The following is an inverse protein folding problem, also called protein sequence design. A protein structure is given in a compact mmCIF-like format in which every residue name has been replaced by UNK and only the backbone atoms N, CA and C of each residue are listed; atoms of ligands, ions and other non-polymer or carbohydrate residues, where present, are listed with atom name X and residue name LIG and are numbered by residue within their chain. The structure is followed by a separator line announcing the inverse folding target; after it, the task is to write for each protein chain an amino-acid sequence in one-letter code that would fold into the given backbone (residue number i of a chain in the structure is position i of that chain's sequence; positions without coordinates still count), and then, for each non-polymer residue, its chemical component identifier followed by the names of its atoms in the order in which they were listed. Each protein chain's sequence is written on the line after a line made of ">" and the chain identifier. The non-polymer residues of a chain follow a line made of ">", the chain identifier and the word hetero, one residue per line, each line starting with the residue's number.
data_IF_054165742476
#
_entry.id   IF_054165742476
#
_cell.length_a   1.000
_cell.length_b   1.000
_cell.length_c   1.000
_cell.angle_alpha   90.00
_cell.angle_beta   90.00
_cell.angle_gamma   90.00
#
_symmetry.space_group_name_H-M   'P 1'
#
loop_
_entity.id
_entity.type
_entity.pdbx_description
1 polymer ?
#
# COMPACT_ATOMS: atom_id res chain seq x y z
N UNK A 1 26.75 -5.60 -4.59
CA UNK A 1 25.85 -6.59 -4.04
C UNK A 1 24.81 -6.14 -3.41
N UNK A 2 23.68 -7.73 -3.80
CA UNK A 2 22.52 -7.32 -3.74
C UNK A 2 22.33 -7.14 -1.88
N UNK A 3 21.29 -6.28 -2.20
CA UNK A 3 21.10 -6.16 -0.21
C UNK A 3 19.74 -7.29 0.25
N UNK A 4 18.71 -7.90 -0.91
CA UNK A 4 18.70 -9.15 -0.68
C UNK A 4 19.21 -10.61 -0.45
N UNK A 5 19.10 -11.28 0.87
CA UNK A 5 19.84 -12.52 0.75
C UNK A 5 18.70 -13.83 0.19
N UNK A 6 17.69 -13.24 -0.21
CA UNK A 6 16.55 -14.16 -0.97
C UNK A 6 15.61 -13.41 -1.70
N UNK A 7 15.57 -13.64 -3.49
CA UNK A 7 14.33 -13.04 -4.40
C UNK A 7 13.15 -14.14 -4.37
N UNK A 8 12.60 -14.04 -3.36
CA UNK A 8 11.14 -14.45 -3.14
C UNK A 8 10.53 -13.99 -2.20
N UNK A 9 8.97 -13.90 -2.46
CA UNK A 9 8.26 -13.68 -1.21
C UNK A 9 8.34 -14.56 0.15
N UNK A 10 8.21 -13.86 1.32
CA UNK A 10 8.26 -14.85 2.50
C UNK A 10 7.11 -15.19 2.99
N UNK A 11 6.96 -16.31 4.36
CA UNK A 11 5.86 -16.32 4.91
C UNK A 11 6.04 -15.07 6.01
N UNK A 12 4.76 -14.46 6.69
CA UNK A 12 4.88 -13.65 7.85
C UNK A 12 5.33 -14.55 9.14
N UNK A 13 6.42 -14.21 9.62
CA UNK A 13 6.63 -14.62 10.86
C UNK A 13 7.63 -13.62 11.12
N UNK A 14 8.04 -12.90 12.63
CA UNK A 14 8.81 -12.14 13.40
C UNK A 14 9.72 -11.88 12.45
N UNK A 15 10.63 -13.31 12.11
CA UNK A 15 12.21 -13.20 11.48
C UNK A 15 11.78 -12.49 10.06
N UNK A 16 10.81 -12.79 9.42
CA UNK A 16 10.87 -12.24 7.63
C UNK A 16 10.66 -10.80 8.06
N UNK A 17 9.43 -10.66 9.23
CA UNK A 17 9.15 -9.34 9.13
C UNK A 17 10.52 -8.15 9.39
N UNK A 18 11.26 -8.65 10.55
CA UNK A 18 12.24 -7.82 10.50
C UNK A 18 13.43 -7.82 9.53
N UNK A 19 13.47 -9.20 8.69
CA UNK A 19 14.28 -8.92 7.52
C UNK A 19 13.58 -7.91 6.13
N UNK A 20 12.46 -8.03 6.20
CA UNK A 20 11.33 -7.29 5.22
C UNK A 20 12.18 -5.63 5.26
N UNK A 21 11.60 -5.09 7.05
CA UNK A 21 12.31 -3.72 7.87
C UNK A 21 13.60 -3.79 7.52
N UNK A 22 14.48 -4.38 7.07
CA UNK A 22 16.27 -4.61 7.04
C UNK A 22 16.26 -4.36 5.63
N UNK A 23 15.43 -4.54 4.82
CA UNK A 23 15.28 -4.29 2.84
C UNK A 23 16.56 -6.16 2.54
N UNK A 24 16.27 -6.80 3.68
CA UNK A 24 16.82 -8.59 3.11
C UNK A 24 16.11 -9.19 2.44
N UNK A 25 15.10 -9.03 2.30
CA UNK A 25 14.17 -9.40 1.68
C UNK A 25 13.02 -8.83 0.76
N UNK A 26 12.73 -9.24 -0.37
CA UNK A 26 11.39 -7.99 -1.57
C UNK A 26 10.07 -7.92 -0.61
N UNK A 27 9.46 -8.92 -0.17
CA UNK A 27 8.50 -8.79 0.38
C UNK A 27 7.86 -10.35 1.26
N UNK A 28 6.58 -10.35 1.66
CA UNK A 28 6.00 -11.06 2.36
C UNK A 28 4.81 -11.38 2.14
N UNK A 29 4.18 -12.52 2.04
CA UNK A 29 3.05 -13.09 1.81
C UNK A 29 2.18 -13.85 2.44
N UNK A 30 0.82 -13.86 2.55
CA UNK A 30 -0.38 -14.67 3.30
C UNK A 30 -1.48 -14.72 2.21
N UNK A 31 -1.30 -16.27 1.62
CA UNK A 31 -1.83 -16.82 0.81
C UNK A 31 -3.85 -16.69 1.25
N UNK A 32 -4.55 -16.50 -0.19
CA UNK A 32 -5.63 -16.81 0.48
C UNK A 32 -5.87 -16.31 2.17
N UNK A 33 -5.49 -14.94 2.30
CA UNK A 33 -5.90 -14.06 3.44
C UNK A 33 -7.47 -14.15 3.72
N UNK A 34 -7.78 -13.40 2.58
CA UNK A 34 -9.68 -13.21 2.64
C UNK A 34 -9.93 -14.52 1.39
N UNK A 35 -10.79 -14.95 1.58
CA UNK A 35 -11.60 -15.88 0.66
C UNK A 35 -11.91 -15.76 -0.48
N UNK A 36 -11.79 -15.85 -1.38
CA UNK A 36 -12.17 -15.74 -3.30
C UNK A 36 -13.42 -15.49 -3.01
N UNK A 37 -14.15 -16.13 -2.55
CA UNK A 37 -15.63 -15.75 -2.85
C UNK A 37 -16.33 -14.44 -2.09
N UNK A 38 -15.26 -13.75 -0.67
CA UNK A 38 -15.78 -12.62 -0.41
C UNK A 38 -14.93 -11.56 -1.42
N UNK A 39 -13.37 -12.11 -1.54
CA UNK A 39 -13.36 -10.99 -2.64
C UNK A 39 -13.86 -10.58 -3.54
N UNK A 40 -14.68 -11.62 -4.41
CA UNK A 40 -15.57 -11.62 -6.00
C UNK A 40 -16.44 -10.34 -5.26
N UNK A 41 -17.35 -10.48 -4.13
CA UNK A 41 -18.46 -9.90 -3.57
C UNK A 41 -18.36 -8.76 -3.59
N UNK A 42 -16.63 -8.32 -3.01
CA UNK A 42 -16.39 -6.75 -2.84
C UNK A 42 -16.21 -5.91 -4.10
N UNK A 43 -14.92 -6.86 -4.86
CA UNK A 43 -14.87 -6.75 -6.24
C UNK A 43 -15.78 -6.13 -7.01
N UNK A 44 -17.14 -6.82 -7.03
CA UNK A 44 -18.25 -6.50 -7.96
C UNK A 44 -19.08 -5.66 -6.77
N UNK A 45 -19.39 -5.24 -5.72
CA UNK A 45 -19.76 -4.17 -5.14
C UNK A 45 -18.46 -3.10 -5.41
N UNK A 46 -17.30 -2.79 -5.50
CA UNK A 46 -16.51 -1.68 -5.68
C UNK A 46 -16.92 -0.85 -7.60
N UNK A 47 -17.18 -2.14 -8.16
CA UNK A 47 -17.48 -1.47 -9.49
C UNK A 47 -18.95 -1.27 -9.66
N UNK A 48 -19.67 -1.78 -9.25
CA UNK A 48 -20.98 -1.35 -9.35
C UNK A 48 -21.37 0.40 -8.98
N UNK A 49 -20.81 0.18 -7.40
CA UNK A 49 -21.01 1.79 -6.76
C UNK A 49 -19.98 3.06 -7.13
N UNK A 50 -18.81 2.40 -7.93
CA UNK A 50 -17.62 3.69 -7.26
C UNK A 50 -16.20 3.49 -8.60
N UNK A 51 -16.60 2.36 -9.14
CA UNK A 51 -15.57 2.46 -10.48
C UNK A 51 -16.25 2.36 -11.71
N UNK A 52 -17.43 1.68 -11.91
CA UNK A 52 -18.21 1.95 -13.45
C UNK A 52 -18.92 3.51 -13.88
N UNK A 53 -18.61 4.27 -12.69
CA UNK A 53 -19.68 5.47 -12.73
C UNK A 53 -18.56 6.53 -13.18
N UNK A 54 -17.90 5.99 -13.10
CA UNK A 54 -16.22 7.30 -13.60
C UNK A 54 -15.69 6.94 -14.75
N UNK A 55 -16.43 6.37 -15.85
CA UNK A 55 -16.08 6.19 -17.34
C UNK A 55 -15.82 7.63 -18.11
N UNK A 56 -15.92 8.44 -17.91
CA UNK A 56 -15.66 10.10 -17.85
C UNK A 56 -14.22 10.86 -17.52
N UNK A 57 -13.35 9.66 -16.80
CA UNK A 57 -12.24 10.73 -16.32
C UNK A 57 -11.06 9.38 -16.88
N UNK A 58 -11.20 9.20 -18.54
CA UNK A 58 -10.10 8.59 -18.94
C UNK A 58 -8.69 8.49 -18.94
N UNK A 59 -8.22 9.49 -18.07
CA UNK A 59 -6.83 9.93 -18.40
C UNK A 59 -6.52 9.61 -17.01
N UNK A 60 -7.13 8.70 -15.88
CA UNK A 60 -6.33 8.88 -14.24
C UNK A 60 -6.51 6.62 -14.51
N UNK A 61 -5.30 6.77 -14.49
CA UNK A 61 -5.32 5.35 -14.34
C UNK A 61 -5.59 4.93 -12.74
N UNK A 62 -5.23 5.44 -11.80
CA UNK A 62 -5.94 5.19 -10.84
C UNK A 62 -7.54 5.73 -10.31
N UNK A 63 -8.16 4.78 -9.77
CA UNK A 63 -9.59 5.67 -8.65
C UNK A 63 -9.10 4.63 -7.55
N UNK A 64 -9.26 5.46 -6.49
CA UNK A 64 -9.68 5.32 -5.40
C UNK A 64 -10.73 5.68 -4.18
N UNK A 65 -10.92 4.78 -3.49
CA UNK A 65 -11.77 4.56 -2.62
C UNK A 65 -11.73 4.76 -0.88
N UNK A 66 -12.24 5.68 -0.62
CA UNK A 66 -11.68 6.04 1.20
C UNK A 66 -10.44 6.93 1.28
N UNK A 67 -9.71 7.43 2.13
CA UNK A 67 -9.10 8.57 2.23
C UNK A 67 -7.35 8.47 2.29
N UNK A 68 -7.20 8.95 1.20
CA UNK A 68 -5.00 8.79 1.22
C UNK A 68 -4.59 9.80 1.73
N UNK A 69 -4.14 10.00 2.58
CA UNK A 69 -3.44 11.14 3.06
C UNK A 69 -2.29 11.98 2.33
N UNK A 70 -1.60 11.00 1.39
CA UNK A 70 -0.90 11.91 0.17
C UNK A 70 -1.65 13.42 -0.32
N UNK A 71 -2.88 13.25 -0.45
CA UNK A 71 -3.66 14.22 -0.57
C UNK A 71 -3.47 15.15 -0.22
N UNK A 72 -3.57 14.98 0.84
CA UNK A 72 -4.04 16.06 2.57
C UNK A 72 -2.75 16.22 2.71
N UNK A 73 -1.69 15.62 2.79
CA UNK A 73 -0.34 16.09 3.62
C UNK A 73 0.27 17.15 3.39
N UNK A 74 -0.40 18.71 2.36
CA UNK A 74 0.02 20.22 2.04
C UNK A 74 -1.12 20.59 3.18
N UNK A 75 -2.04 20.48 3.04
CA UNK A 75 -3.08 21.10 4.05
C UNK A 75 -3.32 20.83 5.17
N UNK A 76 -4.00 21.86 6.49
CA UNK A 76 -4.01 21.85 7.31
C UNK A 76 -4.84 20.19 8.11
N UNK A 77 -4.07 19.39 9.07
CA UNK A 77 -4.48 18.51 9.61
C UNK A 77 -5.85 18.57 9.90
N UNK A 78 -6.78 19.41 10.51
CA UNK A 78 -7.85 19.20 10.62
C UNK A 78 -8.79 18.93 8.91
N UNK A 79 -8.41 19.12 7.73
CA UNK A 79 -9.19 18.92 6.77
C UNK A 79 -8.62 17.38 6.73
N UNK A 80 -8.14 16.25 6.64
CA UNK A 80 -7.80 15.27 6.65
C UNK A 80 -8.45 14.96 7.33
N UNK A 81 -8.73 15.23 8.93
CA UNK A 81 -9.28 14.51 9.47
C UNK A 81 -10.76 14.66 10.04
N UNK A 82 -11.27 15.55 9.33
CA UNK A 82 -12.65 15.71 9.14
C UNK A 82 -13.80 14.90 8.39
N UNK A 83 -12.38 14.40 7.27
CA UNK A 83 -13.13 13.60 6.07
C UNK A 83 -12.93 11.99 6.33
N UNK A 84 -12.04 11.80 7.85
CA UNK A 84 -11.85 10.26 8.15
C UNK A 84 -13.35 9.73 8.25
N UNK A 85 -14.29 10.16 9.06
CA UNK A 85 -15.62 9.09 9.54
C UNK A 85 -16.49 8.41 7.65
N UNK A 86 -16.15 9.70 7.19
CA UNK A 86 -16.74 9.74 5.86
C UNK A 86 -16.55 8.78 4.66
N UNK A 87 -15.13 8.54 5.13
CA UNK A 87 -14.05 7.80 4.45
C UNK A 87 -14.48 6.47 5.20
N UNK A 88 -14.62 6.22 6.28
CA UNK A 88 -14.73 4.90 6.95
C UNK A 88 -15.99 4.61 6.62
N UNK A 89 -17.11 5.13 6.66
CA UNK A 89 -18.29 4.58 6.65
C UNK A 89 -18.97 4.01 5.21
N UNK A 90 -17.98 4.99 3.86
CA UNK A 90 -17.87 4.08 2.77
C UNK A 90 -17.51 2.68 2.83
N UNK A 91 -16.42 2.46 3.59
CA UNK A 91 -15.37 1.22 3.90
C UNK A 91 -16.37 -0.23 4.36
N UNK A 92 -17.20 0.87 5.14
CA UNK A 92 -18.00 -0.11 6.16
C UNK A 92 -19.17 -0.52 5.35
N UNK A 93 -19.80 0.17 4.52
CA UNK A 93 -21.17 0.30 3.12
C UNK A 93 -20.53 -1.16 2.43
N UNK A 94 -19.20 -0.91 2.26
CA UNK A 94 -18.46 -2.19 1.09
C UNK A 94 -18.23 -3.40 1.44
N UNK A 95 -18.43 -3.61 3.01
CA UNK A 95 -18.38 -4.54 4.16
C UNK A 95 -19.18 -5.37 4.77
N UNK A 96 -20.44 -4.37 4.29
CA UNK A 96 -21.77 -4.62 4.72
C UNK A 96 -22.42 -6.04 4.54
N UNK A 97 -22.70 -6.59 5.43
CA UNK A 97 -22.81 -8.21 5.73
C UNK A 97 -22.07 -9.39 5.08
N UNK A 98 -20.54 -8.79 5.38
CA UNK A 98 -19.73 -9.94 4.76
C UNK A 98 -18.98 -10.23 6.52
N UNK A 99 -18.87 -9.91 7.45
CA UNK A 99 -18.65 -9.95 8.66
C UNK A 99 -17.43 -9.93 8.86
N UNK A 100 -16.41 -8.98 8.18
CA UNK A 100 -15.15 -9.14 7.87
C UNK A 100 -14.30 -7.66 8.13
N UNK A 101 -13.55 -7.46 8.85
CA UNK A 101 -12.69 -5.88 8.79
C UNK A 101 -11.29 -6.39 8.36
N UNK A 102 -10.78 -6.12 7.29
CA UNK A 102 -9.64 -6.35 6.49
C UNK A 102 -8.63 -5.83 7.65
N UNK A 103 -8.90 -4.43 8.11
CA UNK A 103 -7.70 -3.99 8.76
C UNK A 103 -7.37 -4.46 9.41
N UNK A 104 -8.53 -4.56 10.75
CA UNK A 104 -8.49 -5.51 11.94
C UNK A 104 -7.72 -6.63 12.01
N UNK A 105 -8.10 -7.86 10.55
CA UNK A 105 -7.54 -8.62 10.47
C UNK A 105 -5.95 -8.49 9.73
N UNK A 106 -5.80 -7.77 9.61
CA UNK A 106 -3.78 -7.19 8.99
C UNK A 106 -3.13 -6.75 10.57
N UNK A 107 -3.92 -6.01 11.42
CA UNK A 107 -3.54 -5.82 12.63
C UNK A 107 -3.40 -7.12 13.66
N UNK A 108 -4.18 -7.93 13.14
CA UNK A 108 -4.55 -9.07 14.22
C UNK A 108 -2.99 -10.00 13.91
N UNK A 109 -2.76 -10.17 12.23
CA UNK A 109 -1.84 -10.70 11.29
C UNK A 109 -0.44 -10.44 12.08
N UNK A 110 -0.33 -9.32 11.72
CA UNK A 110 0.49 -8.56 12.19
C UNK A 110 1.26 -8.89 13.95
N UNK A 111 0.28 -8.99 14.63
CA UNK A 111 0.67 -8.62 16.10
C UNK A 111 0.68 -10.34 16.16
N UNK A 112 0.78 -11.37 14.99
CA UNK A 112 1.46 -12.79 15.42
C UNK A 112 2.82 -12.31 15.23
N UNK A 113 3.29 -11.62 15.08
CA UNK A 113 4.73 -11.62 14.77
C UNK A 113 5.27 -10.61 16.24
N UNK A 114 5.00 -10.83 17.11
CA UNK A 114 5.23 -10.52 18.95
C UNK A 114 5.65 -8.95 18.66
N UNK A 115 5.13 -8.18 17.98
CA UNK A 115 5.21 -6.87 17.46
C UNK A 115 3.77 -5.75 18.10
N UNK A 116 3.57 -4.73 18.64
CA UNK A 116 2.72 -4.33 19.13
C UNK A 116 2.30 -3.48 17.89
N UNK A 117 0.60 -3.68 17.26
CA UNK A 117 0.20 -2.81 16.26
C UNK A 117 -0.74 -2.69 16.09
N UNK A 118 -1.24 -1.33 15.77
CA UNK A 118 -2.57 -0.30 15.48
C UNK A 118 -2.62 0.48 14.68
N UNK A 119 -3.47 1.42 14.88
CA UNK A 119 -3.85 2.22 13.66
C UNK A 119 -3.07 3.16 14.12
N UNK A 120 -2.18 4.47 13.08
CA UNK A 120 -1.54 5.37 13.30
C UNK A 120 -1.90 6.62 14.17
N UNK A 121 -1.38 7.09 15.25
CA UNK A 121 -2.09 7.84 15.40
C UNK A 121 -1.67 9.62 15.58
N UNK A 122 -2.48 10.60 15.46
CA UNK A 122 -1.52 12.25 15.40
C UNK A 122 -2.03 13.30 16.68
N UNK A 123 -1.31 13.17 17.25
CA UNK A 123 -1.22 13.90 18.51
C UNK A 123 -2.38 15.35 18.50
N UNK A 124 -3.50 15.19 18.92
CA UNK A 124 -4.43 15.84 18.97
C UNK A 124 -5.64 15.74 18.55
N UNK A 125 -5.65 15.06 17.29
CA UNK A 125 -6.64 14.82 16.27
C UNK A 125 -6.96 13.20 16.19
N UNK A 126 -6.46 12.21 17.05
CA UNK A 126 -6.56 10.80 16.57
C UNK A 126 -5.81 10.00 15.66
N UNK A 127 -6.86 9.12 15.93
CA UNK A 127 -6.30 7.82 14.91
C UNK A 127 -6.40 8.16 13.20
N UNK A 128 -5.16 7.69 12.40
CA UNK A 128 -5.74 7.76 10.96
C UNK A 128 -6.71 6.84 10.42
N UNK A 129 -7.20 7.24 9.32
CA UNK A 129 -7.51 6.29 8.33
C UNK A 129 -6.43 5.18 7.91
N UNK A 130 -6.86 4.56 7.53
CA UNK A 130 -6.65 3.30 7.28
C UNK A 130 -7.48 1.94 6.21
N UNK A 131 -7.01 1.29 5.04
CA UNK A 131 -7.82 0.30 4.23
C UNK A 131 -8.26 0.92 2.91
N UNK A 132 -8.12 2.31 2.44
CA UNK A 132 -8.22 2.33 1.17
C UNK A 132 -8.02 1.83 -0.29
N UNK A 133 -9.36 1.29 -0.55
CA UNK A 133 -9.30 0.57 -2.12
C UNK A 133 -8.50 1.57 -3.36
N UNK A 134 -8.13 0.87 -4.26
CA UNK A 134 -7.45 1.56 -5.63
C UNK A 134 -7.68 -0.09 -6.36
N UNK A 135 -8.73 1.28 -7.28
CA UNK A 135 -8.80 0.22 -8.55
C UNK A 135 -7.59 0.89 -9.87
N UNK A 136 -6.45 -0.15 -10.40
CA UNK A 136 -5.54 0.21 -11.32
C UNK A 136 -6.19 0.05 -12.44
N UNK A 137 -5.47 0.85 -13.54
CA UNK A 137 -6.01 0.54 -15.22
C UNK A 137 -4.75 1.15 -15.75
N UNK A 138 -4.08 0.13 -15.98
CA UNK A 138 -3.12 0.73 -17.28
C UNK A 138 -1.24 0.33 -16.53
N UNK A 139 -0.32 1.33 -16.27
CA UNK A 139 0.75 0.90 -15.49
C UNK A 139 0.78 1.82 -14.76
N UNK A 140 1.59 1.73 -13.70
CA UNK A 140 1.83 2.16 -12.36
C UNK A 140 3.63 2.55 -12.88
N UNK A 141 3.99 3.88 -12.84
CA UNK A 141 5.64 3.92 -12.99
C UNK A 141 6.42 3.72 -11.55
N UNK A 142 7.23 3.80 -12.21
CA UNK A 142 8.46 3.45 -11.17
C UNK A 142 8.25 4.65 -10.21
N UNK A 143 7.84 4.32 -8.77
CA UNK A 143 8.29 5.35 -7.82
C UNK A 143 8.14 4.65 -6.26
N UNK A 144 8.98 5.31 -5.29
CA UNK A 144 8.68 4.90 -3.88
C UNK A 144 8.20 5.88 -2.99
N UNK A 145 7.69 4.94 -1.98
CA UNK A 145 6.54 5.64 -1.17
C UNK A 145 7.57 6.08 0.31
N UNK A 146 7.94 6.95 0.54
CA UNK A 146 8.49 7.52 2.13
C UNK A 146 7.63 8.29 2.47
N UNK A 147 7.29 8.42 3.25
CA UNK A 147 6.21 9.61 4.39
C UNK A 147 7.31 10.71 4.78
N UNK A 148 8.73 10.10 5.21
CA UNK A 148 9.69 11.38 5.92
C UNK A 148 10.34 11.87 4.71
N UNK A 149 9.95 11.35 3.80
CA UNK A 149 11.29 12.30 2.34
C UNK A 149 9.97 12.98 1.46
N UNK A 150 9.07 13.17 1.29
CA UNK A 150 8.19 13.43 0.35
C UNK A 150 6.94 14.39 1.24
N UNK A 151 6.88 14.22 2.58
CA UNK A 151 6.04 15.15 3.32
C UNK A 151 6.80 16.06 4.07
N UNK A 152 6.34 17.61 3.78
CA UNK A 152 7.56 18.58 4.45
C UNK A 152 6.62 19.22 5.51
N UNK A 153 5.61 18.72 6.09
CA UNK A 153 4.90 19.23 6.95
C UNK A 153 5.03 18.24 8.25
N UNK A 154 4.96 18.39 9.79
CA UNK A 154 5.20 17.79 10.31
C UNK A 154 4.17 16.82 11.11
N UNK A 155 3.68 15.74 10.17
CA UNK A 155 2.87 14.63 10.34
C UNK A 155 3.63 14.01 10.89
N UNK A 156 3.05 13.09 12.08
CA UNK A 156 3.60 12.31 12.96
C UNK A 156 4.19 11.03 12.20
N UNK A 157 3.41 10.67 11.14
CA UNK A 157 4.23 9.22 10.02
C UNK A 157 5.39 10.08 9.20
N UNK A 158 5.46 11.01 9.31
CA UNK A 158 7.41 11.57 8.87
C UNK A 158 8.41 11.14 10.11
N UNK A 159 8.01 10.63 11.40
CA UNK A 159 9.12 10.17 12.03
C UNK A 159 9.04 8.78 12.29
N UNK A 160 8.32 8.18 10.73
CA UNK A 160 8.70 6.82 11.55
C UNK A 160 9.74 6.54 10.76
N UNK A 161 10.84 5.32 11.11
CA UNK A 161 11.88 4.50 10.91
C UNK A 161 11.77 3.99 9.51
N UNK A 162 10.85 3.55 8.91
CA UNK A 162 10.51 1.98 7.98
C UNK A 162 9.20 2.37 7.64
N UNK A 163 9.24 2.46 6.24
CA UNK A 163 7.98 2.40 5.23
C UNK A 163 7.32 0.75 5.13
N UNK A 164 6.45 0.33 5.00
CA UNK A 164 5.63 -0.73 4.09
C UNK A 164 4.65 -0.58 3.85
N UNK A 165 4.18 -1.23 2.81
CA UNK A 165 2.31 -1.61 2.58
C UNK A 165 2.34 -2.54 3.16
N UNK A 166 0.45 -3.11 3.56
CA UNK A 166 0.09 -4.36 2.72
C UNK A 166 -0.92 -3.73 1.49
N UNK A 167 -1.47 -4.75 0.86
CA UNK A 167 -2.05 -4.52 -0.21
C UNK A 167 -2.72 -6.29 -0.30
N UNK A 168 -4.09 -6.74 -0.26
CA UNK A 168 -5.05 -7.36 -0.70
C UNK A 168 -5.72 -7.39 -1.82
N UNK A 169 -5.72 -8.44 -2.44
CA UNK A 169 -6.28 -8.36 -3.60
C UNK A 169 -7.23 -9.10 -4.03
N UNK A 170 -8.34 -8.29 -4.26
CA UNK A 170 -9.83 -8.27 -4.78
C UNK A 170 -10.45 -8.69 -6.10
N UNK A 171 -9.55 -8.34 -6.94
CA UNK A 171 -9.29 -8.98 -8.37
C UNK A 171 -8.24 -8.40 -9.00
N UNK A 172 -7.74 -8.86 -9.92
CA UNK A 172 -6.62 -8.97 -10.92
C UNK A 172 -7.38 -9.12 -12.48
N UNK A 173 -6.22 -8.50 -13.13
CA UNK A 173 -6.58 -8.36 -14.69
C UNK A 173 -6.33 -9.56 -15.23
N UNK A 174 -6.65 -9.53 -16.59
CA UNK A 174 -6.64 -10.94 -17.46
C UNK A 174 -5.38 -11.27 -17.88
N UNK A 175 -4.45 -10.33 -18.12
CA UNK A 175 -2.95 -10.39 -18.48
C UNK A 175 -1.78 -8.98 -17.97
N UNK A 176 -1.33 -8.90 -17.60
CA UNK A 176 -0.76 -8.20 -16.44
C UNK A 176 -1.24 -7.97 -15.44
N UNK A 177 -1.04 -6.66 -14.61
CA UNK A 177 -1.12 -6.53 -12.92
C UNK A 177 -0.15 -7.07 -12.44
N UNK A 178 0.86 -7.23 -12.67
CA UNK A 178 1.86 -7.79 -11.84
C UNK A 178 2.89 -6.38 -11.06
N UNK A 179 3.00 -7.00 -9.98
CA UNK A 179 3.90 -6.26 -9.29
C UNK A 179 5.17 -6.02 -9.05
N UNK A 180 5.89 -5.36 -9.83
CA UNK A 180 7.81 -5.59 -9.81
C UNK A 180 7.76 -4.56 -8.39
N UNK A 181 9.14 -5.11 -7.47
CA UNK A 181 9.65 -4.51 -7.09
C UNK A 181 11.21 -5.18 -6.97
N UNK A 182 11.99 -3.76 -6.57
CA UNK A 182 13.54 -3.45 -7.35
C UNK A 182 14.33 -3.88 -6.12
N UNK A 183 15.39 -4.28 -6.17
CA UNK A 183 16.66 -4.22 -4.89
C UNK A 183 17.24 -2.90 -5.37
N UNK A 184 16.53 -1.93 -4.92
CA UNK A 184 16.95 -0.24 -5.18
C UNK A 184 16.00 0.60 -3.99
N UNK A 185 16.87 0.82 -2.94
CA UNK A 185 16.15 1.53 -1.86
C UNK A 185 16.37 2.92 -1.78
N UNK A 186 15.23 3.83 -1.91
CA UNK A 186 14.86 5.50 -2.10
C UNK A 186 15.50 5.74 -0.72
N UNK A 187 16.57 6.84 -1.18
CA UNK A 187 17.18 7.21 -0.19
C UNK A 187 17.10 8.96 -0.46
N UNK A 188 17.54 9.53 0.34
CA UNK A 188 18.24 11.34 0.28
C UNK A 188 19.10 11.35 -0.95
N UNK A 189 20.38 10.29 -0.83
CA UNK A 189 21.14 10.61 -2.32
C UNK A 189 20.81 10.11 -3.79
N UNK A 190 19.22 9.69 -3.98
CA UNK A 190 19.19 9.78 -5.51
C UNK A 190 17.26 9.98 -5.21
N UNK A 191 17.07 10.59 -4.10
CA UNK A 191 15.70 11.74 -4.18
C UNK A 191 15.67 12.79 -5.14
N UNK A 192 16.72 13.13 -5.81
CA UNK A 192 16.92 14.51 -6.82
C UNK A 192 16.95 13.92 -7.67
N UNK A 193 17.03 12.52 -8.16
CA UNK A 193 16.30 11.94 -9.45
C UNK A 193 14.62 12.07 -9.48
N UNK A 194 14.22 12.06 -8.85
CA UNK A 194 12.93 12.01 -8.99
C UNK A 194 12.23 13.00 -10.09
N UNK A 195 11.33 12.94 -11.24
CA UNK A 195 11.19 13.90 -12.50
C UNK A 195 10.57 15.02 -11.33
N UNK A 196 10.49 15.90 -11.92
CA UNK A 196 9.99 17.26 -11.53
C UNK A 196 8.62 17.48 -11.86
N UNK A 197 7.78 17.58 -10.75
CA UNK A 197 6.32 17.73 -10.63
C UNK A 197 6.11 16.16 -10.65
N UNK A 198 6.64 15.60 -10.82
CA UNK A 198 5.90 13.64 -10.82
C UNK A 198 6.41 13.45 -9.76
N UNK A 199 5.46 12.29 -9.66
CA UNK A 199 5.64 11.21 -8.40
C UNK A 199 6.75 10.40 -8.40
N UNK A 200 6.96 9.92 -9.64
CA UNK A 200 7.93 8.94 -10.17
C UNK A 200 9.22 9.35 -11.16
N UNK A 201 10.28 8.14 -10.97
CA UNK A 201 11.25 8.38 -10.61
C UNK A 201 11.76 7.51 -12.36
N UNK A 202 12.71 7.80 -13.03
CA UNK A 202 13.79 7.71 -14.38
C UNK A 202 13.39 6.01 -13.87
N UNK A 203 14.10 5.32 -14.74
CA UNK A 203 14.74 3.38 -14.91
C UNK A 203 16.17 3.58 -14.61
N UNK A 204 16.85 4.90 -14.60
CA UNK A 204 18.38 4.95 -14.05
C UNK A 204 18.62 5.34 -12.44
N UNK A 205 17.59 5.40 -11.88
CA UNK A 205 17.53 5.46 -10.36
C UNK A 205 18.16 4.46 -9.83
N UNK A 206 17.52 2.98 -10.69
CA UNK A 206 17.74 1.63 -10.29
C UNK A 206 19.42 1.45 -9.63
N UNK A 207 19.56 1.06 -8.93
CA UNK A 207 21.35 0.75 -9.03
C UNK A 207 22.20 -0.38 -9.49
N UNK A 208 20.95 -1.22 -9.81
CA UNK A 208 21.24 -2.92 -10.68
C UNK A 208 19.83 -3.41 -11.52
N UNK A 209 19.97 -4.47 -11.35
CA UNK A 209 18.71 -5.46 -12.63
C UNK A 209 18.15 -6.35 -11.31
N UNK A 210 18.49 -5.87 -10.12
CA UNK A 210 17.69 -7.55 -9.36
C UNK A 210 16.25 -7.09 -8.63
N UNK A 211 15.22 -7.44 -8.94
CA UNK A 211 14.02 -7.04 -9.06
C UNK A 211 13.02 -8.69 -8.38
N UNK A 212 12.16 -8.60 -7.91
CA UNK A 212 11.05 -9.33 -7.72
C UNK A 212 9.72 -8.61 -8.44
N UNK A 213 9.70 -9.71 -9.45
CA UNK A 213 8.02 -9.69 -10.01
C UNK A 213 7.25 -10.81 -9.85
N UNK A 214 5.76 -10.65 -9.53
CA UNK A 214 4.79 -11.01 -8.80
C UNK A 214 3.16 -10.48 -9.75
N UNK A 215 3.20 -11.88 -10.15
CA UNK A 215 1.09 -11.63 -10.30
C UNK A 215 0.36 -12.15 -8.79
N UNK A 216 0.05 -11.55 -8.20
CA UNK A 216 -0.95 -12.04 -6.87
C UNK A 216 -2.01 -12.60 -7.43
N UNK A 217 -2.55 -13.62 -6.50
CA UNK A 217 -3.87 -14.05 -6.70
C UNK A 217 -4.60 -13.45 -6.03
N UNK A 218 -6.73 -13.13 -6.49
CA UNK A 218 -7.43 -13.01 -5.44
C UNK A 218 -7.48 -13.70 -4.13
N UNK A 219 -7.22 -13.23 -3.00
CA UNK A 219 -7.60 -13.13 -1.51
C UNK A 219 -5.98 -13.03 -1.15
N UNK A 220 -5.02 -13.18 -2.06
CA UNK A 220 -3.70 -12.75 -1.15
C UNK A 220 -3.37 -11.64 -0.08
N UNK A 221 -2.87 -11.63 0.16
CA UNK A 221 -1.87 -10.50 1.26
C UNK A 221 -0.73 -10.20 0.81
N UNK A 222 -0.23 -9.09 0.53
CA UNK A 222 1.13 -9.20 0.21
C UNK A 222 1.56 -7.96 0.90
N UNK A 223 2.78 -7.68 2.07
CA UNK A 223 3.39 -6.68 2.41
C UNK A 223 5.12 -6.52 1.46
N UNK A 224 5.50 -5.36 1.89
CA UNK A 224 6.43 -4.81 0.94
C UNK A 224 7.12 -3.41 1.54
N UNK A 225 8.26 -3.36 1.52
CA UNK A 225 8.83 -2.25 2.14
C UNK A 225 8.57 -1.21 1.06
N UNK A 226 8.15 -0.34 1.22
CA UNK A 226 7.63 1.04 0.33
C UNK A 226 9.06 2.08 -0.52
N UNK A 227 10.14 1.88 0.33
CA UNK A 227 11.30 2.91 -0.06
C UNK A 227 11.78 1.45 -0.91
N UNK A 228 11.27 0.11 -1.06
CA UNK A 228 12.28 -0.15 -2.46
C UNK A 228 11.23 0.36 -3.35
N UNK A 229 12.23 0.55 -4.74
CA UNK A 229 11.00 1.03 -6.01
C UNK A 229 10.35 0.07 -6.61
N UNK A 230 9.20 0.48 -6.75
CA UNK A 230 8.29 -0.49 -7.14
C UNK A 230 7.74 0.16 -8.40
N UNK A 231 6.43 -0.60 -9.26
CA UNK A 231 5.98 -0.28 -10.28
C UNK A 231 4.97 -0.84 -10.23
N UNK A 232 3.98 -1.10 -11.16
CA UNK A 232 2.61 -2.32 -11.50
C UNK A 232 2.50 -2.06 -13.27
N UNK A 233 2.73 -3.74 -13.61
CA UNK A 233 2.89 -3.75 -14.81
C UNK A 233 1.06 -3.69 -15.13
N UNK A 234 1.06 -3.33 -16.11
CA UNK A 234 -0.82 -3.45 -16.29
C UNK A 234 -1.21 -3.13 -17.70
N UNK A 235 -2.02 -3.46 -18.39
CA UNK A 235 -2.88 -2.72 -19.53
C UNK A 235 -4.49 -2.16 -18.93
N UNK A 236 -5.10 -1.35 -19.75
CA UNK A 236 -6.01 -1.22 -19.45
C UNK A 236 -7.37 -1.85 -19.83
N UNK A 237 -7.33 -2.98 -19.94
CA UNK A 237 -8.64 -4.04 -19.58
C UNK A 237 -8.22 -4.68 -18.64
N UNK A 238 -9.94 -4.31 -18.13
CA UNK A 238 -10.25 -4.40 -16.56
C UNK A 238 -9.77 -3.68 -15.97
N UNK A 239 -10.08 -4.10 -14.39
CA UNK A 239 -9.90 -3.51 -12.78
C UNK A 239 -8.91 -4.79 -12.10
N UNK A 240 -7.78 -4.24 -11.53
CA UNK A 240 -7.16 -4.87 -10.49
C UNK A 240 -7.21 -3.64 -9.24
N UNK A 241 -8.42 -4.60 -8.70
CA UNK A 241 -8.49 -3.99 -7.10
C UNK A 241 -8.04 -4.50 -6.55
N UNK A 242 -7.56 -3.45 -5.46
CA UNK A 242 -6.88 -3.96 -3.91
C UNK A 242 -7.25 -2.95 -3.33
N UNK A 243 -6.64 -3.38 -1.54
CA UNK A 243 -7.20 -2.59 -0.55
C UNK A 243 -5.47 -2.54 0.12
N UNK A 244 -5.57 -1.44 0.38
CA UNK A 244 -4.10 -0.89 0.82
C UNK A 244 -4.00 0.01 2.17
N UNK A 245 -2.60 -0.01 2.91
CA UNK A 245 -2.12 0.80 3.29
C UNK A 245 -1.35 0.56 3.90
N UNK A 246 -0.38 1.89 3.94
CA UNK A 246 0.99 1.69 5.00
C UNK A 246 1.03 1.48 6.16
N UNK A 247 2.29 0.59 6.55
CA UNK A 247 2.77 0.44 7.57
C UNK A 247 3.55 1.21 8.26
N UNK A 248 4.16 1.82 9.40
CA UNK A 248 5.12 2.39 9.70
C UNK A 248 6.04 2.14 11.14
N UNK A 249 6.61 1.66 10.91
CA UNK A 249 7.53 1.27 11.71
C UNK A 249 8.44 2.85 13.40
N UNK A 250 7.22 2.70 14.09
CA UNK A 250 7.73 3.95 15.23
C UNK A 250 8.69 4.06 15.95
N UNK A 251 8.80 5.05 16.71
CA UNK A 251 10.80 4.76 17.54
C UNK A 251 10.32 4.11 18.84
N UNK A 252 9.17 3.48 19.19
CA UNK A 252 9.29 2.65 20.39
C UNK A 252 9.03 1.23 19.48
N UNK A 253 9.48 1.15 18.61
CA UNK A 253 9.33 -0.40 18.08
C UNK A 253 7.84 -0.63 17.48
N UNK A 254 6.80 -0.03 17.46
CA UNK A 254 5.28 -0.45 17.27
C UNK A 254 4.91 0.01 16.11
N UNK A 255 4.24 -0.88 15.30
CA UNK A 255 3.82 -0.51 14.13
C UNK A 255 2.58 -0.13 14.01
N UNK A 256 2.19 1.71 13.22
CA UNK A 256 1.27 1.81 12.83
C UNK A 256 0.73 1.73 11.34
N UNK A 257 -0.80 1.39 11.53
CA UNK A 257 -1.58 1.91 10.20
C UNK A 257 -1.86 2.82 9.56
N UNK A 258 -1.97 3.74 8.35
CA UNK A 258 -2.44 4.75 7.80
C UNK A 258 -2.69 4.52 6.08
N UNK A 259 -3.65 5.61 5.91
CA UNK A 259 -3.08 5.30 4.06
C UNK A 259 -3.11 6.80 3.68
#
# INVERSE_FOLDING_TARGET
>A
MANWIRNELCALTEENLNLLMDFKIPGIIVENFIPVETCERVAQRLRETAFDNYDHLKDIPVHHIGLCHNQWAHSEKPIYFDKKDQAQQVIDEIYDSLNIDPVAMVIDALAQTGRPVGLFEEPGFGQYFAGAFRSFRGHGRLHADHAPSHIKQPWSVTEISRQMTWNIYYSMLNTGGELVIYDTIHTAANDHMKVPGEYYFPYEVLEREDHLRIRPKVGDLILFNTQNFHEILGNTDGHRISQTSFIGLKQDGSLGLWS
#
